data_IF_201695211755
#
_entry.id   IF_201695211755
#
_cell.length_a   1.000
_cell.length_b   1.000
_cell.length_c   1.000
_cell.angle_alpha   90.00
_cell.angle_beta   90.00
_cell.angle_gamma   90.00
#
_symmetry.space_group_name_H-M   'P 1'
#
loop_
_entity.id
_entity.type
_entity.pdbx_description
1 polymer ?
#
# COMPACT_ATOMS: atom_id res chain seq x y z
N UNK A 1 11.87 -0.35 2.85
CA UNK A 1 10.94 -0.71 3.83
C UNK A 1 9.36 -1.28 2.62
N UNK A 2 9.32 -2.06 2.48
CA UNK A 2 8.02 -2.62 1.79
C UNK A 2 6.77 -2.60 2.59
N UNK A 3 5.50 -1.80 2.39
CA UNK A 3 4.47 -1.42 2.44
C UNK A 3 3.57 -1.74 1.73
N UNK A 4 2.53 -2.55 1.97
CA UNK A 4 1.35 -2.65 1.18
C UNK A 4 0.04 -2.05 1.55
N UNK A 5 -0.10 -1.74 0.86
CA UNK A 5 -1.34 -0.28 0.64
C UNK A 5 -2.66 -0.65 0.28
N UNK A 6 -3.67 -0.98 1.19
CA UNK A 6 -5.10 -1.60 0.59
C UNK A 6 -5.84 -0.19 0.21
N UNK A 7 -6.26 -0.20 -0.74
CA UNK A 7 -7.22 1.26 -0.91
C UNK A 7 -8.92 1.06 -2.16
N UNK A 8 -9.35 2.15 -2.25
CA UNK A 8 -10.47 2.01 -2.80
C UNK A 8 -9.94 3.54 -4.21
N UNK A 9 -10.79 3.17 -5.29
CA UNK A 9 -10.09 4.02 -6.57
C UNK A 9 -10.70 5.44 -5.94
N UNK A 10 -11.67 5.90 -5.41
CA UNK A 10 -12.87 7.21 -5.27
C UNK A 10 -13.15 7.01 -3.86
N UNK A 11 -13.01 8.08 -3.18
CA UNK A 11 -13.55 8.37 -2.03
C UNK A 11 -15.60 8.75 -2.01
N UNK A 12 -15.91 8.89 -3.03
CA UNK A 12 -17.44 9.62 -3.54
C UNK A 12 -18.30 8.15 -3.24
N UNK A 13 -17.87 7.05 -3.59
CA UNK A 13 -18.80 5.72 -2.75
C UNK A 13 -18.33 5.56 -1.90
N UNK A 14 -19.67 4.87 -1.23
CA UNK A 14 -19.50 3.74 0.13
C UNK A 14 -18.40 2.33 -0.69
N UNK A 15 -17.39 2.28 0.42
CA UNK A 15 -16.53 1.40 0.15
C UNK A 15 -17.40 0.05 0.24
N UNK A 16 -16.58 -0.77 -0.34
CA UNK A 16 -16.96 -2.34 -0.84
C UNK A 16 -16.08 -2.86 -0.97
N UNK A 17 -15.83 -4.12 0.22
CA UNK A 17 -14.72 -4.85 0.03
C UNK A 17 -14.44 -5.53 -1.10
N UNK A 18 -15.32 -6.46 -2.01
CA UNK A 18 -14.61 -6.47 -3.19
C UNK A 18 -13.71 -5.79 -4.22
N UNK A 19 -14.03 -4.43 -3.69
CA UNK A 19 -13.54 -3.56 -4.46
C UNK A 19 -11.81 -3.55 -4.04
N UNK A 20 -11.61 -3.15 -3.29
CA UNK A 20 -10.41 -2.85 -2.15
C UNK A 20 -9.09 -3.46 -3.03
N UNK A 21 -8.17 -2.94 -3.80
CA UNK A 21 -7.31 -3.25 -4.30
C UNK A 21 -5.94 -2.84 -3.40
N UNK A 22 -4.65 -3.52 -3.84
CA UNK A 22 -3.84 -3.25 -3.03
C UNK A 22 -2.56 -3.03 -3.54
N UNK A 23 -1.77 -2.01 -3.78
CA UNK A 23 -0.58 -1.64 -3.99
C UNK A 23 0.62 -1.79 -3.22
N UNK A 24 2.07 -2.15 -3.41
CA UNK A 24 2.53 -2.13 -3.06
C UNK A 24 3.83 -1.29 -3.03
N UNK A 25 4.43 -0.23 -2.45
CA UNK A 25 5.75 0.43 -2.52
C UNK A 25 6.97 0.53 -1.41
N UNK A 26 8.23 0.73 -2.17
CA UNK A 26 9.21 0.90 -1.37
C UNK A 26 9.46 2.39 -0.70
N UNK A 27 9.46 2.06 0.87
CA UNK A 27 9.59 3.51 1.16
C UNK A 27 10.99 3.43 2.22
N UNK A 28 11.96 4.21 2.02
CA UNK A 28 12.90 4.87 3.16
C UNK A 28 12.65 5.83 4.41
N UNK A 29 12.66 4.63 5.49
CA UNK A 29 11.90 5.61 6.65
C UNK A 29 12.82 4.51 7.66
N UNK A 30 12.96 5.48 8.98
CA UNK A 30 13.82 5.32 10.15
C UNK A 30 13.03 4.08 11.07
N UNK A 31 11.67 4.26 11.20
CA UNK A 31 11.07 3.53 11.59
C UNK A 31 9.84 3.23 11.07
N UNK A 32 8.73 2.07 11.51
CA UNK A 32 7.82 2.14 10.69
C UNK A 32 6.81 2.63 10.56
N UNK A 33 6.75 3.54 12.09
CA UNK A 33 5.18 4.82 12.46
C UNK A 33 5.90 6.12 11.16
N UNK A 34 7.21 5.86 10.85
CA UNK A 34 7.47 7.30 9.88
C UNK A 34 7.06 6.15 8.38
N UNK A 35 7.35 5.45 7.98
CA UNK A 35 7.27 4.34 7.08
C UNK A 35 5.91 4.68 6.60
N UNK A 36 4.71 4.75 7.33
CA UNK A 36 3.34 4.43 7.12
C UNK A 36 3.32 5.74 7.23
N UNK A 37 3.37 6.81 7.55
CA UNK A 37 3.10 7.75 7.39
C UNK A 37 3.52 8.42 6.47
N UNK A 38 4.66 8.04 5.91
CA UNK A 38 5.08 8.48 4.10
C UNK A 38 4.42 7.45 2.86
N UNK A 39 4.17 6.55 3.38
CA UNK A 39 2.95 5.65 2.23
C UNK A 39 2.31 6.13 2.07
N UNK A 40 1.83 6.60 3.18
CA UNK A 40 -0.11 7.05 3.29
C UNK A 40 -0.33 8.17 2.46
N UNK A 41 0.76 9.41 2.73
CA UNK A 41 1.33 10.63 2.14
C UNK A 41 1.10 10.25 0.77
N UNK A 42 2.27 9.81 0.62
CA UNK A 42 2.77 9.80 -0.67
C UNK A 42 2.08 8.93 -1.94
N UNK A 43 0.59 8.11 -1.85
CA UNK A 43 -0.38 7.89 -2.29
C UNK A 43 -1.50 8.62 -2.44
N UNK A 44 -1.86 9.28 -1.39
CA UNK A 44 -2.00 10.67 -0.88
C UNK A 44 -2.11 12.07 -2.09
N UNK A 45 -0.65 12.30 -2.27
CA UNK A 45 -0.56 13.25 -3.07
C UNK A 45 -0.46 12.89 -4.40
N UNK A 46 -0.12 11.69 -5.25
CA UNK A 46 0.09 10.66 -5.96
C UNK A 46 -1.85 10.39 -6.79
N UNK A 47 -2.21 10.40 -6.14
CA UNK A 47 -3.23 9.52 -6.27
C UNK A 47 -4.83 10.04 -5.66
N UNK A 48 -6.09 9.77 -6.09
CA UNK A 48 -7.03 10.26 -5.50
C UNK A 48 -7.59 9.07 -4.68
N UNK A 49 -7.06 8.20 -4.34
CA UNK A 49 -6.93 6.84 -4.07
C UNK A 49 -7.59 7.06 -2.35
N UNK A 50 -8.87 6.02 -1.96
CA UNK A 50 -9.22 6.15 -0.53
C UNK A 50 -8.13 4.84 0.36
N UNK A 51 -7.24 5.05 0.79
CA UNK A 51 -6.89 4.27 1.81
C UNK A 51 -7.18 3.98 3.15
N UNK A 52 -7.17 2.41 2.61
CA UNK A 52 -8.15 2.02 3.92
C UNK A 52 -7.25 1.14 4.69
N UNK A 53 -6.36 0.75 4.40
CA UNK A 53 -4.87 0.17 5.46
C UNK A 53 -3.49 0.19 4.63
N UNK A 54 -2.77 0.64 5.55
CA UNK A 54 -1.19 0.85 5.24
C UNK A 54 -0.59 -0.46 6.20
N UNK A 55 0.21 -1.77 5.52
CA UNK A 55 0.81 -2.51 6.43
C UNK A 55 2.26 -2.61 5.80
N UNK A 56 3.35 -3.04 6.79
CA UNK A 56 4.65 -2.89 6.99
C UNK A 56 4.74 -4.64 6.59
N UNK A 57 5.08 -5.03 5.14
CA UNK A 57 5.31 -6.77 5.50
C UNK A 57 6.72 -7.07 5.66
N UNK A 58 6.84 -7.99 6.33
CA UNK A 58 7.66 -8.91 6.95
C UNK A 58 8.41 -9.43 5.45
N UNK A 59 9.70 -9.74 5.37
CA UNK A 59 10.65 -10.48 4.68
C UNK A 59 9.75 -12.25 4.43
N UNK A 60 9.75 -12.84 5.46
CA UNK A 60 8.60 -14.10 4.94
C UNK A 60 7.06 -13.72 4.12
N UNK A 61 6.84 -12.42 4.34
CA UNK A 61 5.59 -12.20 4.04
C UNK A 61 5.70 -11.76 2.56
N UNK A 62 6.71 -10.84 2.16
CA UNK A 62 7.24 -10.09 1.15
C UNK A 62 7.62 -10.93 0.10
N UNK A 63 8.39 -12.53 0.32
CA UNK A 63 8.55 -13.31 -0.40
C UNK A 63 7.99 -14.39 -0.80
N UNK A 64 6.29 -14.61 -0.01
CA UNK A 64 4.87 -15.30 -0.01
C UNK A 64 4.46 -14.15 -1.20
N UNK A 65 4.51 -13.17 -1.30
CA UNK A 65 3.65 -11.94 -2.49
C UNK A 65 4.12 -12.33 -3.48
N UNK A 66 5.77 -11.94 -3.26
CA UNK A 66 6.97 -12.20 -4.69
C UNK A 66 6.25 -13.71 -5.79
N UNK A 67 6.42 -14.43 -4.82
CA UNK A 67 6.39 -15.91 -5.22
C UNK A 67 4.69 -16.19 -5.78
N UNK A 68 3.64 -15.72 -5.35
CA UNK A 68 2.02 -15.63 -5.81
C UNK A 68 1.85 -15.00 -7.09
N UNK A 69 3.13 -14.16 -7.64
CA UNK A 69 2.72 -13.22 -9.01
C UNK A 69 1.84 -12.53 -9.06
N UNK A 70 1.08 -11.85 -7.79
CA UNK A 70 0.62 -10.60 -7.92
C UNK A 70 1.17 -9.42 -7.40
N UNK A 71 3.09 -9.65 -7.03
CA UNK A 71 3.89 -8.55 -6.48
C UNK A 71 3.87 -7.75 -7.73
N UNK A 72 3.72 -6.34 -7.76
CA UNK A 72 4.42 -5.61 -8.46
C UNK A 72 4.65 -3.91 -7.92
N UNK A 73 5.58 -3.63 -8.00
CA UNK A 73 6.59 -2.18 -7.18
C UNK A 73 6.12 -1.24 -7.93
N UNK A 74 4.84 -0.49 -7.06
CA UNK A 74 4.22 1.04 -7.84
C UNK A 74 5.25 1.99 -7.19
N UNK A 75 5.37 2.49 -8.82
CA UNK A 75 6.59 3.82 -8.86
C UNK A 75 5.91 4.98 -9.28
N UNK A 76 5.66 6.55 -9.07
CA UNK A 76 4.95 7.02 -9.42
C UNK A 76 5.95 8.62 -9.62
#
# INVERSE_FOLDING_TARGET
>A
MIYKVFYQETKDRNPRRETTQALYLDIDAKDELQGRIKARKLVEEKTSYNIEFVELLSDMHLNYEKESGSFSLTEF
#
